data_IF_544174784548
#
_entry.id   IF_544174784548
#
_cell.length_a   1.000
_cell.length_b   1.000
_cell.length_c   1.000
_cell.angle_alpha   90.00
_cell.angle_beta   90.00
_cell.angle_gamma   90.00
#
_symmetry.space_group_name_H-M   'P 1'
#
loop_
_entity.id
_entity.type
_entity.pdbx_description
1 polymer ?
#
# COMPACT_ATOMS: atom_id res chain seq x y z
N UNK A 1 -4.98 -25.85 -23.98
CA UNK A 1 -4.58 -27.11 -22.65
C UNK A 1 -3.07 -26.73 -22.29
N UNK A 2 -2.49 -26.21 -22.85
CA UNK A 2 -0.87 -26.59 -22.63
C UNK A 2 -0.03 -25.40 -22.36
N UNK A 3 -0.32 -23.65 -22.47
CA UNK A 3 -0.15 -22.38 -21.87
C UNK A 3 -0.17 -22.43 -20.22
N UNK A 4 0.03 -23.13 -19.79
CA UNK A 4 -0.78 -22.97 -18.31
C UNK A 4 0.57 -23.41 -17.69
N UNK A 5 1.47 -24.26 -17.73
CA UNK A 5 2.69 -24.54 -16.94
C UNK A 5 3.58 -24.02 -16.97
N UNK A 6 4.06 -23.27 -18.55
CA UNK A 6 5.23 -21.86 -18.43
C UNK A 6 4.67 -20.72 -17.86
N UNK A 7 3.83 -20.36 -17.43
CA UNK A 7 3.71 -19.82 -16.75
C UNK A 7 3.50 -19.44 -15.27
N UNK A 8 3.34 -20.42 -14.61
CA UNK A 8 3.47 -20.72 -12.59
C UNK A 8 5.23 -21.01 -12.71
N UNK A 9 5.39 -21.79 -14.06
CA UNK A 9 7.14 -21.92 -14.13
C UNK A 9 7.82 -20.81 -14.35
N UNK A 10 7.41 -20.04 -15.20
CA UNK A 10 8.12 -18.31 -15.11
C UNK A 10 7.78 -17.54 -14.33
N UNK A 11 6.81 -17.70 -13.24
CA UNK A 11 6.61 -17.23 -11.79
C UNK A 11 8.04 -17.50 -10.99
N UNK A 12 7.84 -18.83 -11.01
CA UNK A 12 8.80 -19.58 -9.69
C UNK A 12 9.89 -19.32 -10.38
N UNK A 13 10.66 -19.47 -11.13
CA UNK A 13 12.04 -18.91 -12.33
C UNK A 13 11.84 -17.30 -12.08
N UNK A 14 11.65 -16.45 -12.00
CA UNK A 14 11.39 -14.90 -11.70
C UNK A 14 11.66 -14.79 -10.22
N UNK A 15 11.12 -15.33 -9.41
CA UNK A 15 11.34 -15.69 -8.06
C UNK A 15 12.65 -16.30 -7.74
N UNK A 16 13.18 -17.48 -8.59
CA UNK A 16 14.49 -18.24 -8.08
C UNK A 16 15.50 -17.34 -8.63
N UNK A 17 15.14 -16.66 -9.83
CA UNK A 17 16.47 -16.07 -10.54
C UNK A 17 15.96 -14.62 -9.37
N UNK A 18 15.03 -13.62 -8.99
CA UNK A 18 15.28 -13.12 -7.93
C UNK A 18 16.55 -13.05 -7.12
N UNK A 19 16.01 -14.51 -6.22
CA UNK A 19 16.35 -14.86 -4.79
C UNK A 19 17.93 -15.17 -5.38
N UNK A 20 18.46 -15.46 -6.19
CA UNK A 20 19.83 -15.90 -6.48
C UNK A 20 20.39 -14.77 -7.28
N UNK A 21 19.52 -13.69 -8.07
CA UNK A 21 20.37 -12.80 -8.35
C UNK A 21 20.74 -12.07 -7.11
N UNK A 22 19.49 -11.66 -6.52
CA UNK A 22 19.65 -11.14 -4.92
C UNK A 22 20.55 -11.33 -3.73
N UNK A 23 21.20 -12.88 -4.03
CA UNK A 23 22.35 -14.04 -2.99
C UNK A 23 23.53 -13.46 -3.59
N UNK A 24 23.07 -13.34 -5.14
CA UNK A 24 25.07 -13.55 -5.36
C UNK A 24 24.93 -11.91 -5.56
N UNK A 25 24.60 -11.07 -5.16
CA UNK A 25 24.81 -9.47 -5.42
C UNK A 25 25.40 -9.32 -3.55
N UNK A 26 24.39 -9.69 -2.52
CA UNK A 26 25.03 -9.95 -1.21
C UNK A 26 25.68 -10.22 -1.44
N UNK A 27 26.45 -11.54 -1.47
CA UNK A 27 27.36 -12.23 -1.59
C UNK A 27 28.51 -11.42 -1.82
N UNK A 28 28.33 -9.94 -3.15
CA UNK A 28 29.47 -9.23 -3.88
C UNK A 28 29.25 -8.14 -2.53
N UNK A 29 28.44 -7.63 -2.13
CA UNK A 29 28.42 -6.08 -1.72
C UNK A 29 28.04 -6.47 -0.39
N UNK A 30 29.32 -6.71 0.70
CA UNK A 30 28.27 -6.75 2.26
C UNK A 30 27.66 -5.96 2.65
N UNK A 31 27.29 -5.08 2.46
CA UNK A 31 26.89 -4.05 2.70
C UNK A 31 25.23 -3.21 2.69
N UNK A 32 24.63 -4.14 2.29
CA UNK A 32 23.15 -3.94 1.57
C UNK A 32 22.23 -3.60 3.19
N UNK A 33 22.75 -4.30 4.53
CA UNK A 33 21.62 -3.84 5.72
C UNK A 33 20.24 -4.61 5.58
N UNK A 34 19.89 -5.71 4.50
CA UNK A 34 18.49 -6.01 4.64
C UNK A 34 18.26 -6.91 4.80
N UNK A 35 18.75 -7.88 6.23
CA UNK A 35 18.57 -8.57 6.64
C UNK A 35 18.31 -9.80 5.69
N UNK A 36 16.79 -10.71 5.53
CA UNK A 36 16.90 -11.35 4.33
C UNK A 36 16.26 -11.02 3.00
N UNK A 37 17.16 -10.54 2.09
CA UNK A 37 17.03 -10.46 0.66
C UNK A 37 15.87 -11.47 -0.46
N UNK A 38 14.65 -11.37 -0.92
CA UNK A 38 14.74 -10.05 -1.24
C UNK A 38 14.10 -9.01 -0.65
N UNK A 39 13.26 -9.47 1.16
CA UNK A 39 12.66 -8.87 1.83
C UNK A 39 13.37 -7.94 2.99
N UNK A 40 13.33 -6.61 3.29
CA UNK A 40 14.09 -6.29 4.61
C UNK A 40 12.92 -7.15 5.58
N UNK A 41 13.94 -8.05 6.06
CA UNK A 41 13.05 -9.02 7.38
C UNK A 41 14.58 -9.65 7.74
N UNK A 42 13.79 -10.47 9.38
CA UNK A 42 14.65 -11.34 9.69
C UNK A 42 13.86 -12.70 9.59
N UNK A 43 14.55 -13.69 9.61
CA UNK A 43 13.94 -14.98 10.18
C UNK A 43 13.79 -15.59 11.04
N UNK A 44 12.29 -15.84 11.50
CA UNK A 44 11.99 -16.59 13.23
C UNK A 44 10.56 -17.54 12.58
N UNK A 45 10.83 -18.88 13.27
CA UNK A 45 9.27 -19.23 13.34
C UNK A 45 8.33 -18.31 14.35
N UNK A 46 7.74 -17.97 13.98
CA UNK A 46 6.43 -16.68 14.92
C UNK A 46 4.94 -18.16 15.01
N UNK A 47 4.67 -17.98 16.16
CA UNK A 47 3.89 -18.80 17.08
C UNK A 47 3.36 -17.78 17.37
N UNK A 48 1.50 -17.72 17.60
CA UNK A 48 1.07 -16.81 18.64
C UNK A 48 -0.23 -16.69 18.68
N UNK A 49 -0.78 -15.91 19.62
CA UNK A 49 -2.28 -16.33 19.95
C UNK A 49 -3.39 -16.27 17.97
N UNK A 50 -2.50 -15.46 17.54
CA UNK A 50 -3.58 -15.42 15.48
C UNK A 50 -2.89 -16.30 14.76
N UNK A 51 -2.32 -17.33 15.24
CA UNK A 51 -1.97 -18.66 14.75
C UNK A 51 -3.16 -19.28 14.28
N UNK A 52 -3.70 -20.08 15.41
CA UNK A 52 -4.83 -20.69 15.18
C UNK A 52 -5.94 -19.97 14.55
N UNK A 53 -6.29 -18.77 14.85
CA UNK A 53 -6.91 -17.73 13.69
C UNK A 53 -6.66 -17.58 12.38
N UNK A 54 -5.39 -17.29 12.25
CA UNK A 54 -5.43 -17.23 10.69
C UNK A 54 -5.12 -18.96 9.63
N UNK A 55 -4.87 -20.15 10.69
CA UNK A 55 -5.27 -21.18 9.99
C UNK A 55 -7.23 -21.80 9.98
N UNK A 56 -7.57 -21.07 10.61
CA UNK A 56 -9.43 -21.06 10.84
C UNK A 56 -9.77 -20.44 9.45
N UNK A 57 -9.28 -18.79 9.41
CA UNK A 57 -9.49 -18.49 8.39
C UNK A 57 -9.29 -18.95 6.89
N UNK A 58 -8.12 -19.05 6.95
CA UNK A 58 -7.41 -19.59 5.85
C UNK A 58 -8.11 -21.08 5.07
N UNK A 59 -8.53 -22.23 5.93
CA UNK A 59 -9.20 -22.98 5.81
C UNK A 59 -10.53 -22.63 5.03
N UNK A 60 -11.36 -22.02 6.17
CA UNK A 60 -12.47 -21.25 5.99
C UNK A 60 -12.97 -20.17 4.62
N UNK A 61 -11.87 -19.67 4.02
CA UNK A 61 -12.25 -19.10 2.86
C UNK A 61 -11.31 -20.10 2.05
N UNK A 62 -10.31 -21.12 1.59
CA UNK A 62 -10.33 -22.37 0.54
C UNK A 62 -11.37 -23.00 0.66
N UNK A 63 -12.05 -23.10 1.56
CA UNK A 63 -12.96 -24.51 1.80
C UNK A 63 -14.19 -24.00 1.43
N UNK A 64 -15.41 -22.55 1.73
CA UNK A 64 -15.82 -22.08 1.03
C UNK A 64 -15.90 -21.07 0.16
N UNK A 65 -14.72 -20.39 0.61
CA UNK A 65 -15.07 -18.97 -0.63
C UNK A 65 -15.02 -18.39 -1.77
N UNK A 66 -14.72 -19.64 -2.23
CA UNK A 66 -15.43 -19.99 -3.98
C UNK A 66 -16.81 -20.26 -3.71
N UNK A 67 -17.11 -20.75 -3.06
CA UNK A 67 -18.89 -21.05 -3.59
C UNK A 67 -19.88 -20.00 -2.73
N UNK A 68 -18.86 -19.17 -1.56
CA UNK A 68 -19.83 -17.92 -1.26
C UNK A 68 -19.79 -16.59 -2.35
N UNK A 69 -18.64 -17.03 -2.61
CA UNK A 69 -18.04 -15.73 -3.85
C UNK A 69 -18.97 -15.71 -5.13
N UNK A 70 -19.72 -17.14 -5.78
CA UNK A 70 -20.64 -17.24 -6.54
C UNK A 70 -21.88 -17.29 -6.17
N UNK A 71 -21.95 -16.97 -5.51
CA UNK A 71 -23.50 -17.10 -4.39
C UNK A 71 -23.83 -16.23 -4.13
N UNK A 72 -23.10 -15.03 -3.33
CA UNK A 72 -23.74 -14.22 -2.22
C UNK A 72 -24.27 -12.50 -3.36
N UNK A 73 -25.26 -11.94 -3.17
CA UNK A 73 -25.20 -10.64 -3.82
C UNK A 73 -23.98 -9.77 -4.03
N UNK A 74 -23.99 -9.08 -4.64
CA UNK A 74 -22.70 -8.02 -4.81
C UNK A 74 -21.96 -6.90 -3.79
N UNK A 75 -23.49 -6.49 -3.08
CA UNK A 75 -22.94 -6.01 -1.92
C UNK A 75 -22.63 -6.95 -0.73
N UNK A 76 -22.89 -8.12 -0.33
CA UNK A 76 -22.55 -8.33 0.51
C UNK A 76 -21.21 -9.00 0.07
N UNK A 77 -20.76 -9.52 -0.95
CA UNK A 77 -19.92 -10.12 -1.38
C UNK A 77 -18.59 -9.30 -1.33
N UNK A 78 -19.09 -7.45 -0.96
CA UNK A 78 -17.96 -7.01 -0.72
C UNK A 78 -17.57 -6.71 0.56
N UNK A 79 -18.87 -7.12 1.28
CA UNK A 79 -18.61 -6.87 2.57
C UNK A 79 -17.80 -7.87 3.25
N UNK A 80 -18.33 -9.16 2.55
CA UNK A 80 -17.52 -10.56 3.16
C UNK A 80 -16.09 -10.63 2.76
N UNK A 81 -15.67 -9.93 1.38
CA UNK A 81 -14.52 -10.15 1.21
C UNK A 81 -13.19 -8.89 2.26
N UNK A 82 -13.96 -7.69 2.60
CA UNK A 82 -13.92 -6.91 3.70
C UNK A 82 -13.05 -7.51 5.02
N UNK A 83 -14.37 -8.15 5.52
CA UNK A 83 -14.31 -8.57 6.96
C UNK A 83 -13.26 -10.16 6.22
N UNK A 84 -13.71 -10.60 5.81
CA UNK A 84 -12.24 -11.77 5.52
C UNK A 84 -10.96 -11.25 5.47
N UNK A 85 -10.91 -10.42 4.46
CA UNK A 85 -9.24 -9.49 4.71
C UNK A 85 -8.87 -8.96 6.12
N UNK A 86 -10.11 -8.29 6.79
CA UNK A 86 -9.58 -7.66 7.99
C UNK A 86 -8.85 -8.84 8.96
N UNK A 87 -10.14 -9.90 8.97
CA UNK A 87 -10.24 -11.19 9.68
C UNK A 87 -8.72 -12.17 9.44
N UNK A 88 -8.19 -12.18 8.68
CA UNK A 88 -6.84 -12.58 8.03
C UNK A 88 -5.60 -11.62 8.02
N UNK A 89 -5.84 -10.61 8.28
CA UNK A 89 -4.49 -9.45 8.44
C UNK A 89 -4.52 -9.32 9.74
N UNK A 90 -5.58 -9.36 10.77
CA UNK A 90 -5.56 -9.30 12.11
C UNK A 90 -5.28 -10.77 12.82
N UNK A 91 -4.91 -11.78 11.96
CA UNK A 91 -4.74 -13.20 12.11
C UNK A 91 -3.67 -12.88 12.59
N UNK A 92 -2.74 -12.41 11.17
CA UNK A 92 -1.42 -12.78 10.89
C UNK A 92 -0.81 -11.85 12.34
N UNK A 93 -1.14 -10.06 11.94
CA UNK A 93 -0.93 -9.12 12.97
C UNK A 93 -0.36 -9.79 14.21
N UNK A 94 -1.67 -10.67 14.89
CA UNK A 94 -1.65 -11.33 16.07
C UNK A 94 -0.77 -12.31 16.56
N UNK A 95 -0.18 -13.05 15.26
CA UNK A 95 0.89 -13.88 15.40
C UNK A 95 2.02 -13.64 16.20
N UNK A 96 2.26 -12.13 16.30
CA UNK A 96 3.04 -11.37 16.33
C UNK A 96 2.65 -11.29 18.52
N UNK A 97 1.57 -11.35 18.39
CA UNK A 97 0.72 -10.62 19.68
C UNK A 97 0.11 -8.86 19.56
N UNK A 98 -0.73 -8.52 20.44
CA UNK A 98 -0.95 -7.25 20.09
C UNK A 98 0.10 -6.20 20.28
N UNK A 99 0.87 -6.27 21.13
CA UNK A 99 2.00 -5.59 21.44
C UNK A 99 3.53 -5.30 20.40
N UNK A 100 3.87 -6.58 19.94
CA UNK A 100 4.53 -6.47 18.63
C UNK A 100 4.27 -6.28 17.38
N UNK A 101 3.01 -6.92 17.57
CA UNK A 101 2.40 -6.87 16.03
C UNK A 101 1.52 -5.92 15.54
N UNK A 102 1.33 -4.85 16.58
CA UNK A 102 0.11 -4.14 16.13
C UNK A 102 0.83 -2.73 17.28
N UNK A 103 0.79 -2.72 18.29
CA UNK A 103 1.25 -1.43 19.32
C UNK A 103 2.17 -0.54 18.96
N UNK A 104 2.95 -1.57 18.73
CA UNK A 104 4.93 -1.17 18.46
C UNK A 104 5.06 -0.45 17.02
N UNK A 105 4.24 -1.10 15.92
CA UNK A 105 5.10 -1.24 14.66
C UNK A 105 5.02 0.61 13.94
N UNK A 106 4.27 1.17 14.22
CA UNK A 106 3.81 2.58 14.02
C UNK A 106 4.97 3.73 15.10
N UNK A 107 5.02 2.77 15.64
CA UNK A 107 5.82 3.84 17.07
C UNK A 107 7.65 3.38 17.44
N UNK A 108 8.33 2.67 16.31
CA UNK A 108 9.88 2.80 16.02
C UNK A 108 10.30 3.90 16.30
N UNK A 109 11.63 3.37 16.24
CA UNK A 109 12.63 5.01 16.07
C UNK A 109 12.65 5.37 14.41
N UNK A 110 11.82 4.99 13.68
CA UNK A 110 11.54 5.06 12.49
C UNK A 110 10.28 6.22 11.87
N UNK A 111 9.59 5.79 12.67
CA UNK A 111 7.71 6.30 11.84
C UNK A 111 7.73 7.34 12.66
N UNK A 112 6.32 7.41 11.92
CA UNK A 112 5.21 8.65 11.72
C UNK A 112 5.05 8.92 12.94
N UNK A 113 4.48 7.83 13.88
CA UNK A 113 4.15 8.55 15.35
C UNK A 113 5.07 9.01 16.30
N UNK A 114 6.66 9.37 16.23
CA UNK A 114 7.62 9.61 16.73
C UNK A 114 7.49 11.20 16.69
N UNK A 115 6.44 11.92 15.75
CA UNK A 115 6.66 13.06 15.73
C UNK A 115 5.33 13.78 15.84
N UNK A 116 4.43 13.38 16.20
CA UNK A 116 2.90 13.68 16.49
C UNK A 116 3.08 15.10 17.36
N UNK A 117 3.65 14.84 18.34
CA UNK A 117 3.88 16.20 19.41
C UNK A 117 4.48 17.55 18.89
N UNK A 118 5.19 16.72 17.73
CA UNK A 118 5.57 18.42 17.02
C UNK A 118 4.67 18.97 15.93
N UNK A 119 3.67 18.74 16.00
CA UNK A 119 2.75 19.26 15.20
C UNK A 119 1.50 19.98 15.81
N UNK A 120 1.76 20.37 17.05
CA UNK A 120 0.69 21.43 17.85
C UNK A 120 0.17 22.77 16.29
N UNK A 121 0.68 23.14 15.53
CA UNK A 121 0.61 24.16 14.57
C UNK A 121 0.90 23.17 13.38
N UNK A 122 0.00 22.52 13.11
CA UNK A 122 0.05 21.97 10.81
C UNK A 122 1.07 22.38 10.18
N UNK A 123 0.35 24.19 9.88
CA UNK A 123 0.71 25.12 9.20
C UNK A 123 2.32 25.59 9.32
N UNK A 124 2.38 25.71 10.45
CA UNK A 124 3.57 26.59 11.02
C UNK A 124 4.61 24.68 10.83
N UNK A 125 4.40 23.80 11.84
CA UNK A 125 5.15 22.64 10.87
C UNK A 125 5.50 22.36 9.34
N UNK A 126 4.67 22.56 9.00
CA UNK A 126 4.27 22.26 7.61
C UNK A 126 5.15 23.54 6.69
N UNK A 127 5.33 24.68 6.80
CA UNK A 127 6.54 25.90 6.73
C UNK A 127 7.79 25.53 6.88
N UNK A 128 8.30 24.46 7.78
CA UNK A 128 9.41 24.16 8.33
C UNK A 128 9.78 23.08 8.13
N UNK A 129 9.00 22.26 7.34
CA UNK A 129 9.19 20.70 7.24
C UNK A 129 10.40 20.63 6.46
N UNK A 130 11.27 21.35 5.45
CA UNK A 130 11.96 21.38 4.28
C UNK A 130 13.67 21.35 5.39
N UNK A 131 13.42 21.90 6.36
CA UNK A 131 14.28 22.42 7.52
C UNK A 131 15.03 21.01 8.06
N UNK A 132 14.22 20.54 8.31
CA UNK A 132 14.01 18.44 9.03
C UNK A 132 14.21 17.57 8.37
N UNK A 133 14.87 17.85 6.36
CA UNK A 133 14.87 16.80 5.95
C UNK A 133 16.25 16.50 6.11
N UNK A 134 17.05 17.12 6.00
CA UNK A 134 18.60 16.14 5.76
C UNK A 134 18.97 15.88 7.14
N UNK A 135 19.98 14.57 6.94
CA UNK A 135 20.48 14.15 8.49
C UNK A 135 21.06 14.57 8.97
N UNK A 136 22.11 15.98 8.68
CA UNK A 136 22.39 17.17 9.59
C UNK A 136 21.85 18.27 9.87
N UNK A 137 20.30 18.15 9.56
CA UNK A 137 19.68 19.57 10.30
C UNK A 137 19.47 19.33 12.04
N UNK A 138 19.06 20.17 12.39
CA UNK A 138 18.71 20.21 14.26
C UNK A 138 17.44 19.39 14.18
N UNK A 139 17.37 18.56 14.89
CA UNK A 139 15.58 17.75 15.08
C UNK A 139 15.48 17.39 13.96
N UNK A 140 16.12 16.42 12.94
CA UNK A 140 15.91 15.94 11.37
C UNK A 140 14.65 15.02 11.39
N UNK A 141 13.73 14.51 10.79
CA UNK A 141 12.60 14.06 10.56
C UNK A 141 13.18 12.38 10.88
N UNK A 142 12.57 11.29 11.43
CA UNK A 142 12.83 10.03 11.20
C UNK A 142 12.25 9.95 9.58
N UNK A 143 13.08 8.64 9.61
CA UNK A 143 13.18 8.25 8.10
C UNK A 143 11.82 8.11 7.34
N UNK A 144 11.15 7.31 7.71
CA UNK A 144 9.24 7.18 7.06
C UNK A 144 8.91 9.03 7.34
N UNK A 145 9.17 10.07 7.99
CA UNK A 145 8.66 11.17 7.61
C UNK A 145 9.28 12.21 6.83
N UNK A 146 10.98 12.04 6.96
CA UNK A 146 11.82 12.63 6.11
C UNK A 146 11.52 12.26 4.19
N UNK A 147 10.89 11.03 4.47
CA UNK A 147 11.09 9.68 2.78
C UNK A 147 9.78 10.02 2.05
N UNK A 148 9.03 11.08 2.99
CA UNK A 148 7.46 10.93 2.04
C UNK A 148 6.72 12.58 2.51
N UNK A 149 6.40 12.76 1.64
CA UNK A 149 5.47 14.01 1.94
C UNK A 149 4.52 14.11 3.16
N UNK A 150 4.08 15.19 3.68
CA UNK A 150 3.87 15.19 5.15
C UNK A 150 2.50 14.46 5.12
N UNK A 151 1.39 13.96 4.11
CA UNK A 151 0.22 13.74 4.35
C UNK A 151 -0.28 12.52 4.64
N UNK A 152 0.57 11.34 5.66
CA UNK A 152 1.02 10.30 6.15
C UNK A 152 0.57 10.67 7.57
N UNK A 153 1.79 11.75 7.87
CA UNK A 153 2.17 12.16 9.27
C UNK A 153 1.12 12.95 9.93
N UNK A 154 0.11 14.19 8.87
CA UNK A 154 -0.77 14.53 9.11
C UNK A 154 -1.56 13.87 9.52
N UNK A 155 -2.01 12.68 8.56
CA UNK A 155 -3.42 11.59 9.06
C UNK A 155 -3.12 11.43 10.31
N UNK A 156 -2.00 10.84 10.93
CA UNK A 156 -2.35 10.33 12.09
C UNK A 156 -2.02 11.40 13.46
N UNK A 157 -1.69 12.61 13.06
CA UNK A 157 -1.84 13.74 13.98
C UNK A 157 -3.20 14.10 14.27
N UNK A 158 -3.92 13.93 12.62
CA UNK A 158 -5.46 14.35 12.99
C UNK A 158 -5.94 13.07 13.67
N UNK A 159 -5.42 11.79 13.75
CA UNK A 159 -6.57 10.76 14.43
C UNK A 159 -6.31 11.29 16.12
N UNK A 160 -4.56 11.21 16.50
CA UNK A 160 -4.54 11.85 17.59
C UNK A 160 -5.21 12.83 18.04
N UNK A 161 -5.71 13.67 17.19
CA UNK A 161 -6.48 15.05 17.97
C UNK A 161 -7.91 14.33 18.07
N UNK A 162 -8.31 13.22 16.82
CA UNK A 162 -9.58 12.95 17.42
C UNK A 162 -9.66 11.66 18.73
N UNK A 163 -9.03 11.31 19.37
CA UNK A 163 -8.70 10.67 20.53
C UNK A 163 -8.25 9.37 20.31
N UNK A 164 -7.89 8.95 19.08
CA UNK A 164 -6.97 8.14 18.28
C UNK A 164 -6.03 7.49 18.33
N UNK A 165 -5.17 8.25 19.27
CA UNK A 165 -3.51 8.31 19.65
C UNK A 165 -3.19 6.79 19.71
N UNK A 166 -1.54 6.89 19.44
CA UNK A 166 -0.77 6.10 19.66
C UNK A 166 -0.99 4.60 18.56
N UNK A 167 0.53 3.83 18.82
CA UNK A 167 0.56 3.21 17.82
C UNK A 167 -0.44 1.93 17.70
N UNK A 168 -1.63 1.75 19.11
CA UNK A 168 -2.67 0.77 18.77
C UNK A 168 -3.95 1.25 17.76
N UNK A 169 -4.13 1.97 17.46
CA UNK A 169 -5.21 2.62 17.15
C UNK A 169 -4.47 3.22 15.44
N UNK A 170 -3.53 3.34 15.37
CA UNK A 170 -2.93 3.92 14.27
C UNK A 170 -2.49 2.43 13.52
N UNK A 171 -2.57 1.26 13.92
CA UNK A 171 -2.41 -0.14 13.73
C UNK A 171 -3.72 -0.52 13.10
N UNK A 172 -4.86 -0.09 13.91
CA UNK A 172 -6.32 -0.63 13.94
C UNK A 172 -6.53 0.25 11.89
N UNK A 173 -6.33 1.65 12.33
CA UNK A 173 -6.64 2.62 10.99
C UNK A 173 -5.43 1.52 9.64
N UNK A 174 -4.55 1.22 9.92
CA UNK A 174 -4.04 0.74 8.83
C UNK A 174 -4.91 -0.18 8.61
N UNK A 175 -4.99 -1.69 9.07
CA UNK A 175 -5.40 -3.07 9.24
C UNK A 175 -7.06 -2.78 8.43
N UNK A 176 -7.69 -1.89 8.69
CA UNK A 176 -9.37 -1.66 8.39
C UNK A 176 -9.32 -0.74 7.17
N UNK A 177 -8.60 0.45 6.95
CA UNK A 177 -8.25 1.01 5.74
C UNK A 177 -7.48 0.08 4.88
N UNK A 178 -6.41 -0.52 5.29
CA UNK A 178 -5.77 -1.15 4.22
C UNK A 178 -6.88 -2.42 3.40
N UNK A 179 -7.58 -3.30 4.38
CA UNK A 179 -8.34 -4.01 3.97
C UNK A 179 -9.25 -3.83 3.05
N UNK A 180 -9.89 -2.48 3.17
CA UNK A 180 -10.85 -1.57 1.85
C UNK A 180 -10.04 -1.53 0.59
N UNK A 181 -8.93 -1.69 0.53
CA UNK A 181 -8.27 -1.89 -0.82
C UNK A 181 -8.54 -2.82 -1.55
N UNK A 182 -8.96 -4.40 -1.11
CA UNK A 182 -8.98 -5.63 -1.82
C UNK A 182 -10.63 -5.15 -2.16
N UNK A 183 -11.51 -4.50 -1.52
CA UNK A 183 -13.01 -4.02 -2.23
C UNK A 183 -13.03 -3.13 -3.29
N UNK A 184 -11.63 -2.17 -3.15
CA UNK A 184 -11.56 -1.28 -4.29
C UNK A 184 -11.06 -2.24 -5.51
N UNK A 185 -10.04 -2.94 -5.32
CA UNK A 185 -10.02 -3.78 -6.81
C UNK A 185 -10.64 -4.99 -6.85
N UNK A 186 -11.59 -5.53 -6.37
CA UNK A 186 -13.05 -6.17 -6.97
C UNK A 186 -13.90 -5.26 -7.57
N UNK A 187 -14.01 -4.30 -6.99
CA UNK A 187 -14.86 -2.78 -7.72
C UNK A 187 -14.45 -2.61 -9.31
N UNK A 188 -12.78 -2.19 -8.70
CA UNK A 188 -12.21 -2.10 -9.91
C UNK A 188 -12.32 -3.11 -10.94
N UNK A 189 -11.61 -3.98 -11.16
CA UNK A 189 -11.96 -5.89 -11.87
C UNK A 189 -13.29 -5.80 -12.24
N UNK A 190 -14.63 -5.33 -11.68
CA UNK A 190 -16.14 -6.00 -12.04
C UNK A 190 -16.33 -4.75 -13.49
N UNK A 191 -15.83 -3.31 -12.67
CA UNK A 191 -15.86 -2.29 -13.99
C UNK A 191 -15.62 -2.33 -15.02
N UNK A 192 -14.28 -2.34 -15.13
CA UNK A 192 -13.17 -2.72 -16.68
C UNK A 192 -13.08 -4.22 -17.28
N UNK A 193 -13.38 -5.18 -16.48
CA UNK A 193 -12.95 -6.48 -17.46
C UNK A 193 -15.17 -7.21 -16.95
N UNK A 194 -15.03 -7.88 -15.88
CA UNK A 194 -16.60 -8.54 -15.85
C UNK A 194 -16.75 -8.95 -14.42
N UNK A 195 -18.16 -9.74 -13.79
CA UNK A 195 -18.62 -9.60 -12.25
C UNK A 195 -18.01 -10.92 -12.00
N UNK A 196 -18.14 -11.83 -13.00
CA UNK A 196 -17.72 -13.51 -12.34
C UNK A 196 -15.92 -13.31 -12.48
N UNK A 197 -15.17 -12.62 -12.93
CA UNK A 197 -13.48 -12.69 -12.93
C UNK A 197 -13.81 -12.38 -11.14
N UNK A 198 -13.86 -10.94 -11.52
CA UNK A 198 -14.18 -10.57 -10.16
C UNK A 198 -13.99 -11.22 -8.49
N UNK A 199 -15.44 -11.99 -9.06
CA UNK A 199 -16.25 -12.62 -8.12
C UNK A 199 -15.07 -14.40 -7.83
N UNK A 200 -14.26 -14.57 -8.57
CA UNK A 200 -13.73 -15.48 -8.90
C UNK A 200 -12.24 -15.17 -7.84
N UNK A 201 -11.88 -13.86 -8.48
CA UNK A 201 -10.78 -13.38 -8.13
C UNK A 201 -10.72 -13.34 -6.29
N UNK A 202 -12.12 -12.68 -5.77
CA UNK A 202 -12.09 -12.46 -4.58
C UNK A 202 -11.69 -13.50 -3.14
N UNK A 203 -12.20 -14.79 -3.31
CA UNK A 203 -11.04 -15.64 -2.05
C UNK A 203 -9.28 -15.48 -2.33
N UNK A 204 -8.86 -15.60 -3.45
CA UNK A 204 -7.61 -15.17 -3.54
C UNK A 204 -7.07 -13.99 -3.04
N UNK A 205 -7.74 -12.88 -3.70
CA UNK A 205 -6.93 -11.63 -3.05
C UNK A 205 -7.17 -11.24 -1.16
N UNK A 206 -8.33 -12.01 -0.95
CA UNK A 206 -7.94 -12.27 0.56
C UNK A 206 -7.43 -12.43 1.28
N UNK A 207 -6.53 -13.63 0.68
CA UNK A 207 -5.60 -14.56 1.23
C UNK A 207 -4.31 -14.23 0.87
N UNK A 208 -3.90 -13.11 0.15
CA UNK A 208 -2.86 -12.80 -0.47
C UNK A 208 -1.89 -12.25 0.58
N UNK A 209 -0.26 -12.76 0.55
CA UNK A 209 0.86 -12.57 1.52
C UNK A 209 1.10 -10.93 1.46
N UNK A 210 0.37 -10.07 1.21
CA UNK A 210 0.81 -9.12 1.03
C UNK A 210 0.01 -8.26 2.76
N UNK A 211 -0.58 -9.51 3.11
CA UNK A 211 -1.38 -9.11 4.70
C UNK A 211 -0.36 -8.99 5.26
N UNK A 212 0.53 -9.77 5.61
CA UNK A 212 1.70 -9.73 6.36
C UNK A 212 1.88 -8.24 6.48
N UNK A 213 1.48 -7.29 5.94
CA UNK A 213 2.05 -5.91 6.16
C UNK A 213 1.08 -5.21 6.82
N UNK A 214 0.03 -5.76 7.15
CA UNK A 214 -1.37 -4.95 7.47
C UNK A 214 -1.28 -4.06 8.44
N UNK A 215 -0.02 -3.92 9.58
CA UNK A 215 -0.13 -3.00 10.36
C UNK A 215 0.94 -1.78 10.22
N UNK A 216 1.94 -1.81 9.23
CA UNK A 216 2.47 -0.60 8.50
C UNK A 216 1.17 0.30 7.71
N UNK A 217 2.19 1.99 7.49
CA UNK A 217 1.23 3.04 6.29
C UNK A 217 0.96 2.50 5.03
N UNK A 218 1.85 1.68 4.84
CA UNK A 218 1.81 1.47 3.20
C UNK A 218 0.74 0.83 2.59
N UNK A 219 0.19 -0.40 3.68
CA UNK A 219 -1.25 -0.89 3.41
C UNK A 219 -2.26 0.49 3.71
N UNK A 220 -2.38 1.39 4.10
CA UNK A 220 -3.26 2.36 3.94
C UNK A 220 -3.23 3.36 2.85
N UNK A 221 -1.59 3.52 2.54
CA UNK A 221 -1.34 4.05 0.98
C UNK A 221 -1.95 3.56 -0.54
N UNK A 222 -1.79 2.54 0.23
CA UNK A 222 -2.39 1.17 -1.04
C UNK A 222 -3.99 1.33 -1.45
N UNK A 223 -4.62 1.11 -0.13
CA UNK A 223 -6.03 1.38 -0.43
C UNK A 223 -6.51 2.51 -1.03
N UNK A 224 -5.66 3.67 -0.16
CA UNK A 224 -6.03 5.30 -0.81
C UNK A 224 -5.62 4.78 -2.60
N UNK A 225 -4.68 4.51 -3.32
CA UNK A 225 -4.79 4.08 -4.23
C UNK A 225 -5.50 3.30 -5.35
N UNK A 226 -5.81 2.31 -4.33
CA UNK A 226 -6.80 1.64 -4.81
C UNK A 226 -8.08 2.21 -5.27
N UNK A 227 -8.30 2.66 -4.23
CA UNK A 227 -9.56 3.46 -4.30
C UNK A 227 -9.75 4.66 -5.68
N UNK A 228 -8.59 5.01 -5.66
CA UNK A 228 -8.27 6.10 -6.78
C UNK A 228 -8.89 5.59 -7.75
N UNK A 229 -7.97 4.05 -8.45
CA UNK A 229 -8.43 3.46 -9.81
C UNK A 229 -9.81 3.24 -9.82
N UNK A 230 -10.39 2.81 -8.50
CA UNK A 230 -11.89 1.87 -8.50
C UNK A 230 -13.07 3.04 -8.89
N UNK A 231 -12.53 4.02 -8.12
CA UNK A 231 -13.07 5.56 -8.62
C UNK A 231 -13.25 5.95 -10.30
N UNK A 232 -12.04 5.92 -10.28
CA UNK A 232 -11.30 6.18 -12.03
C UNK A 232 -12.42 5.21 -12.69
N UNK A 233 -12.03 3.92 -12.10
CA UNK A 233 -13.00 2.88 -13.83
C UNK A 233 -14.55 3.20 -13.28
N UNK A 234 -15.08 3.58 -12.14
CA UNK A 234 -16.72 3.38 -12.24
C UNK A 234 -16.80 5.09 -13.69
N UNK A 235 -15.86 6.23 -13.25
CA UNK A 235 -16.02 7.32 -13.72
C UNK A 235 -16.06 7.47 -15.44
N UNK A 236 -14.83 6.26 -16.06
CA UNK A 236 -14.69 5.89 -17.21
C UNK A 236 -16.20 5.37 -18.27
N UNK A 237 -16.56 4.46 -16.96
CA UNK A 237 -17.27 3.78 -17.11
C UNK A 237 -18.95 4.00 -17.27
N UNK A 238 -18.94 5.31 -16.80
CA UNK A 238 -20.35 6.31 -16.67
C UNK A 238 -20.76 6.03 -15.56
N UNK A 239 -20.31 5.45 -14.30
CA UNK A 239 -21.30 5.40 -13.12
C UNK A 239 -20.99 6.84 -11.89
N UNK A 240 -21.80 7.68 -12.26
CA UNK A 240 -21.58 9.35 -12.03
C UNK A 240 -20.47 9.82 -12.09
N UNK A 241 -19.81 10.05 -13.27
CA UNK A 241 -18.62 10.45 -13.83
C UNK A 241 -18.75 11.57 -13.04
N UNK A 242 -18.73 12.65 -12.89
CA UNK A 242 -18.49 13.53 -12.42
C UNK A 242 -18.37 13.45 -10.41
N UNK A 243 -18.63 13.15 -9.89
CA UNK A 243 -18.52 12.39 -8.04
C UNK A 243 -17.25 11.47 -8.25
N UNK A 244 -17.36 10.44 -8.95
CA UNK A 244 -16.37 9.24 -9.09
C UNK A 244 -15.19 10.05 -9.89
N UNK A 245 -15.29 10.64 -10.93
CA UNK A 245 -14.28 11.25 -11.29
C UNK A 245 -13.57 12.32 -10.45
N UNK A 246 -14.17 13.19 -9.79
CA UNK A 246 -13.79 13.93 -8.57
C UNK A 246 -12.96 13.34 -7.14
N UNK A 247 -13.80 12.48 -6.88
CA UNK A 247 -12.96 11.40 -6.09
C UNK A 247 -11.95 10.60 -6.05
N UNK A 248 -12.07 10.10 -7.47
CA UNK A 248 -10.49 9.70 -7.66
C UNK A 248 -9.49 10.55 -8.40
N UNK A 249 -9.89 11.82 -8.65
CA UNK A 249 -8.93 12.61 -8.80
C UNK A 249 -8.05 13.36 -7.12
N UNK A 250 -9.16 13.09 -6.28
CA UNK A 250 -9.28 13.56 -4.80
C UNK A 250 -8.09 12.44 -4.28
N UNK A 251 -8.41 11.40 -4.28
CA UNK A 251 -7.62 10.50 -3.56
C UNK A 251 -6.35 10.28 -4.89
N UNK A 252 -6.28 10.49 -5.58
CA UNK A 252 -5.18 10.64 -6.64
C UNK A 252 -4.14 11.54 -6.02
N UNK A 253 -4.45 12.71 -5.78
CA UNK A 253 -3.67 14.00 -5.17
C UNK A 253 -3.45 13.67 -3.55
N UNK A 254 -4.05 12.95 -3.21
CA UNK A 254 -3.51 12.40 -1.32
C UNK A 254 -2.53 11.75 -2.03
N UNK A 255 -2.93 10.44 -3.02
CA UNK A 255 -1.53 9.57 -2.92
C UNK A 255 -0.38 9.90 -3.27
N UNK A 256 -0.19 11.06 -4.18
CA UNK A 256 0.62 12.02 -4.09
C UNK A 256 1.64 12.58 -3.44
N UNK A 257 1.09 12.74 -2.03
CA UNK A 257 1.06 13.24 -0.62
C UNK A 257 1.11 12.21 0.32
N UNK A 258 0.95 11.03 0.13
CA UNK A 258 1.50 9.98 0.64
C UNK A 258 2.79 9.09 0.96
N UNK A 259 3.45 8.96 -0.69
CA UNK A 259 4.58 9.02 -0.99
C UNK A 259 4.81 9.35 -1.97
N UNK A 260 6.19 10.23 -2.62
CA UNK A 260 6.79 10.31 -3.85
C UNK A 260 6.71 9.48 -4.55
N UNK A 261 7.14 8.47 -4.37
CA UNK A 261 7.09 6.51 -5.02
C UNK A 261 5.74 6.39 -5.57
N UNK A 262 4.65 7.11 -4.97
CA UNK A 262 2.81 6.37 -5.57
C UNK A 262 2.32 7.37 -6.53
N UNK A 263 3.71 8.69 -6.61
CA UNK A 263 3.18 9.12 -8.35
C UNK A 263 3.36 8.50 -9.39
N UNK A 264 3.99 7.23 -9.51
CA UNK A 264 3.70 6.22 -10.34
C UNK A 264 2.31 5.23 -10.92
N UNK A 265 1.83 5.72 -9.65
CA UNK A 265 -0.34 4.79 -9.83
C UNK A 265 -0.95 6.31 -10.91
N UNK A 266 -0.14 7.26 -11.49
CA UNK A 266 -0.06 7.53 -12.55
C UNK A 266 -0.41 6.76 -14.32
N UNK A 267 0.34 5.70 -13.74
CA UNK A 267 0.30 4.50 -15.37
C UNK A 267 -0.42 3.79 -14.45
N UNK A 268 -1.33 3.33 -13.43
CA UNK A 268 -2.57 2.46 -13.58
C UNK A 268 -3.72 3.43 -13.61
N UNK A 269 -3.51 4.34 -13.03
CA UNK A 269 -4.75 5.05 -13.61
C UNK A 269 -5.50 5.63 -14.95
N UNK A 270 -3.60 5.62 -15.68
CA UNK A 270 -4.32 5.91 -17.26
C UNK A 270 -4.43 4.49 -17.65
N UNK A 271 -3.51 3.44 -17.66
CA UNK A 271 -4.00 2.17 -18.03
C UNK A 271 -5.87 1.86 -17.90
N UNK A 272 -6.59 2.42 -16.67
CA UNK A 272 -7.85 2.53 -16.17
C UNK A 272 -8.80 3.21 -17.32
N UNK A 273 -7.97 4.59 -17.40
CA UNK A 273 -8.44 5.82 -18.52
C UNK A 273 -8.83 5.06 -19.68
N UNK A 274 -7.74 4.33 -20.40
CA UNK A 274 -7.35 3.62 -21.52
C UNK A 274 -8.49 2.54 -21.85
N UNK A 275 -8.78 1.83 -20.71
CA UNK A 275 -9.67 0.34 -20.60
C UNK A 275 -11.23 0.82 -20.77
N UNK A 276 -11.40 2.63 -20.23
CA UNK A 276 -12.91 3.06 -20.33
C UNK A 276 -13.20 3.04 -21.83
N UNK A 277 -14.83 3.21 -22.07
CA UNK A 277 -15.55 4.00 -23.22
C UNK A 277 -15.62 5.08 -22.93
N UNK A 278 -15.11 6.05 -21.91
CA UNK A 278 -15.80 7.03 -21.44
C UNK A 278 -14.67 7.99 -21.53
N UNK A 279 -13.43 7.92 -21.79
CA UNK A 279 -12.06 8.40 -21.28
C UNK A 279 -11.99 10.02 -20.92
N UNK A 280 -12.38 10.93 -21.65
CA UNK A 280 -12.52 12.64 -21.66
C UNK A 280 -13.47 13.14 -20.95
N UNK A 281 -14.96 12.52 -20.48
CA UNK A 281 -15.70 12.79 -19.56
C UNK A 281 -15.06 12.91 -18.53
N UNK A 282 -14.59 12.55 -17.90
CA UNK A 282 -14.27 12.40 -16.29
C UNK A 282 -13.04 13.36 -16.02
N UNK A 283 -12.06 13.63 -17.05
CA UNK A 283 -10.95 14.18 -16.67
C UNK A 283 -11.14 15.54 -16.35
N UNK A 284 -12.35 16.51 -16.96
CA UNK A 284 -12.07 18.08 -15.82
C UNK A 284 -12.46 17.58 -14.70
N UNK A 285 -13.08 16.70 -14.02
CA UNK A 285 -13.58 16.60 -12.58
C UNK A 285 -12.05 15.83 -11.89
N UNK A 286 -12.25 14.62 -12.43
CA UNK A 286 -10.33 14.04 -12.21
C UNK A 286 -9.44 15.17 -11.94
N UNK A 287 -8.84 16.25 -12.86
CA UNK A 287 -8.25 17.34 -12.71
C UNK A 287 -8.52 18.12 -11.59
N UNK A 288 -9.66 18.51 -11.41
CA UNK A 288 -10.32 18.90 -10.15
C UNK A 288 -10.38 18.38 -8.78
N UNK A 289 -10.35 17.58 -9.11
CA UNK A 289 -9.67 16.77 -7.76
C UNK A 289 -8.78 16.45 -7.50
N UNK A 290 -7.60 16.22 -8.38
CA UNK A 290 -6.38 16.38 -8.16
C UNK A 290 -5.44 17.08 -7.46
N UNK A 291 -6.05 18.36 -7.61
CA UNK A 291 -5.40 19.78 -7.22
C UNK A 291 -6.01 20.36 -6.13
N UNK A 292 -6.74 19.73 -5.58
CA UNK A 292 -7.17 20.19 -3.97
C UNK A 292 -6.41 19.50 -2.89
N UNK A 293 -5.79 18.52 -2.79
CA UNK A 293 -4.46 17.97 -1.83
C UNK A 293 -2.97 19.36 -2.00
N UNK A 294 -2.79 19.32 -2.96
CA UNK A 294 -1.80 20.31 -3.40
C UNK A 294 -2.04 21.15 -3.35
N UNK A 295 -2.86 21.61 -3.66
CA UNK A 295 -3.71 23.21 -3.14
C UNK A 295 -3.19 23.39 -1.42
N UNK A 296 -4.02 22.88 -0.81
CA UNK A 296 -4.04 22.51 0.92
C UNK A 296 -2.61 22.85 1.33
N UNK A 297 -2.03 21.88 0.89
CA UNK A 297 -0.51 21.62 1.14
C UNK A 297 0.43 22.82 0.77
N UNK A 298 0.08 23.07 -0.31
CA UNK A 298 1.32 23.96 -0.71
C UNK A 298 0.79 25.90 -0.22
N UNK A 299 -0.50 25.58 0.21
CA UNK A 299 -1.28 27.00 1.32
C UNK A 299 -0.37 26.91 2.61
N UNK A 300 -0.65 25.70 3.02
CA UNK A 300 -0.26 25.46 4.08
C UNK A 300 1.75 25.68 3.96
N UNK A 301 1.76 25.88 3.09
CA UNK A 301 3.38 26.04 2.89
C UNK A 301 4.47 25.02 2.80
N UNK A 302 3.78 23.99 2.25
CA UNK A 302 4.56 22.66 2.26
C UNK A 302 5.15 23.29 0.97
N UNK A 303 6.36 22.63 0.34
CA UNK A 303 7.12 22.77 -1.12
C UNK A 303 7.48 21.00 -1.89
N UNK A 304 6.70 20.50 -2.22
CA UNK A 304 6.52 19.49 -2.44
C UNK A 304 8.23 19.33 -3.58
N UNK A 305 8.55 19.68 -4.03
CA UNK A 305 9.71 19.89 -5.00
C UNK A 305 10.59 20.08 -4.84
N UNK A 306 10.68 20.74 -4.00
CA UNK A 306 12.35 21.21 -2.43
C UNK A 306 12.47 20.03 -1.66
N UNK A 307 11.15 20.05 -1.12
CA UNK A 307 11.01 18.74 -0.19
C UNK A 307 11.87 17.26 -0.61
N UNK A 308 11.14 17.09 -2.24
CA UNK A 308 11.77 16.09 -2.96
C UNK A 308 13.61 16.04 -3.53
N UNK A 309 13.83 17.48 -3.48
CA UNK A 309 15.55 17.53 -3.74
C UNK A 309 16.22 17.20 -2.59
N UNK A 310 15.99 17.62 -1.59
CA UNK A 310 16.57 17.36 -0.24
C UNK A 310 16.54 16.38 0.59
N UNK A 311 15.03 14.86 -0.49
CA UNK A 311 14.98 13.86 0.14
C UNK A 311 16.25 13.33 -1.13
N UNK A 312 16.69 13.66 -2.05
CA UNK A 312 17.42 13.20 -3.14
C UNK A 312 18.57 13.36 -2.61
N UNK A 313 18.96 14.42 -1.90
CA UNK A 313 19.82 14.53 -1.35
C UNK A 313 20.60 13.49 -0.06
N UNK A 314 19.54 13.71 1.23
CA UNK A 314 19.26 12.64 2.23
C UNK A 314 19.38 11.50 1.84
N UNK A 315 19.03 10.95 0.76
CA UNK A 315 18.90 9.32 0.42
C UNK A 315 20.72 8.81 0.17
N UNK A 316 21.52 10.02 -0.94
CA UNK A 316 22.92 9.99 -0.57
C UNK A 316 23.94 9.84 -0.18
N UNK A 317 22.98 10.64 1.59
CA UNK A 317 24.21 10.86 2.52
C UNK A 317 23.93 9.80 3.59
N UNK A 318 22.82 9.07 3.38
CA UNK A 318 22.31 7.09 4.01
C UNK A 318 22.38 6.16 3.08
N UNK A 319 21.74 5.07 3.79
CA UNK A 319 22.37 3.65 3.12
C UNK A 319 22.31 4.21 1.57
N UNK A 320 21.18 5.03 0.78
CA UNK A 320 20.93 5.09 -0.83
C UNK A 320 22.28 5.22 -1.34
N UNK A 321 23.43 6.05 -1.17
CA UNK A 321 24.39 6.17 -1.68
C UNK A 321 25.48 5.17 -1.84
N UNK A 322 25.34 3.86 -0.74
CA UNK A 322 26.02 2.69 -0.60
C UNK A 322 25.27 1.35 -1.57
N UNK A 323 24.15 1.39 -2.21
CA UNK A 323 23.36 0.31 -2.55
C UNK A 323 23.07 0.29 -3.82
N UNK A 324 23.38 -0.76 -4.43
CA UNK A 324 23.72 -0.57 -5.96
C UNK A 324 22.23 -0.99 -6.34
N UNK A 325 21.99 0.60 -6.89
CA UNK A 325 20.14 0.71 -8.01
C UNK A 325 19.70 -0.46 -8.55
N UNK A 326 20.52 -1.69 -9.37
CA UNK A 326 20.20 -2.53 -10.14
C UNK A 326 19.94 -3.49 -9.51
N UNK A 327 20.08 -3.78 -7.82
CA UNK A 327 19.22 -4.86 -6.99
C UNK A 327 18.21 -4.43 -6.95
N UNK A 328 17.59 -3.68 -6.85
CA UNK A 328 16.24 -2.86 -6.30
C UNK A 328 15.46 -3.32 -7.51
N UNK A 329 15.53 -3.36 -8.31
CA UNK A 329 14.90 -3.21 -9.95
C UNK A 329 14.70 -4.68 -9.72
N UNK A 330 15.26 -5.91 -9.42
CA UNK A 330 15.15 -7.48 -9.71
C UNK A 330 14.63 -7.72 -8.19
N UNK A 331 15.08 -7.09 -7.15
CA UNK A 331 14.32 -7.25 -5.87
C UNK A 331 12.97 -6.70 -5.75
N UNK A 332 12.67 -5.88 -6.11
CA UNK A 332 11.46 -5.37 -6.64
C UNK A 332 10.17 -6.50 -7.38
N UNK A 333 10.93 -6.91 -8.55
CA UNK A 333 10.18 -8.25 -8.99
C UNK A 333 9.88 -9.20 -8.21
N UNK A 334 10.76 -9.52 -7.42
CA UNK A 334 10.48 -10.84 -6.84
C UNK A 334 9.49 -10.98 -5.61
N UNK A 335 9.51 -8.92 -5.24
CA UNK A 335 8.45 -8.88 -3.92
C UNK A 335 7.08 -8.61 -4.57
N UNK A 336 6.98 -8.08 -6.08
CA UNK A 336 5.87 -8.54 -6.23
C UNK A 336 5.02 -9.60 -6.34
N UNK A 337 5.81 -10.60 -6.84
CA UNK A 337 5.71 -11.70 -6.96
C UNK A 337 5.13 -12.50 -5.44
N UNK A 338 6.43 -12.35 -4.64
CA UNK A 338 5.94 -12.39 -3.66
C UNK A 338 4.58 -12.22 -2.18
N UNK A 339 4.46 -10.55 -2.72
CA UNK A 339 3.30 -10.30 -2.43
C UNK A 339 1.82 -10.51 -2.65
N UNK A 340 1.87 -10.72 -4.14
CA UNK A 340 0.76 -11.25 -5.11
C UNK A 340 0.45 -12.81 -4.97
N UNK A 341 1.53 -13.29 -4.51
CA UNK A 341 1.49 -15.24 -3.97
C UNK A 341 0.64 -15.49 -5.50
N UNK A 342 1.44 -17.06 -5.96
CA UNK A 342 0.96 -18.03 -6.98
C UNK A 342 -0.32 -17.67 -7.20
N UNK A 343 -1.43 -17.93 -5.47
CA UNK A 343 -2.54 -18.13 -6.01
C UNK A 343 -3.65 -16.67 -6.71
N UNK A 344 -3.31 -15.88 -6.44
CA UNK A 344 -3.65 -14.60 -7.11
C UNK A 344 -3.99 -14.75 -8.78
N UNK A 345 -2.83 -15.08 -8.97
CA UNK A 345 -2.49 -15.38 -10.54
C UNK A 345 -3.54 -16.41 -10.96
N UNK A 346 -3.55 -17.67 -10.26
CA UNK A 346 -4.65 -18.50 -10.65
C UNK A 346 -6.09 -17.95 -10.81
N UNK A 347 -6.52 -16.87 -9.88
CA UNK A 347 -7.62 -16.56 -9.82
C UNK A 347 -7.87 -15.21 -10.83
N UNK A 348 -7.00 -15.20 -11.89
CA UNK A 348 -6.88 -13.99 -13.08
C UNK A 348 -7.51 -15.14 -14.02
N UNK A 349 -7.38 -16.14 -14.08
CA UNK A 349 -7.51 -16.84 -15.35
C UNK A 349 -8.98 -17.60 -15.37
#
# INVERSE_FOLDING_TARGET
>A
MIRTPFRDLAAVLLVVAAVLVSRQLLFAYDNLHVGWQPLYADWGPHVGPGTPAALVVGVAVVAYGPRVAARLPWRALLGAAWGAAMAWTWSLALIDGWQRGIAVRLTTRYEYLRVIDRFQDIPATLRDFTHHILLHSPGHWPPHVAGHPPGATVTFVLLDRAGLGGGGWAGVWCITVGASAYVAVLVAVRTLADEALARRAAPFLVLTPAAVRGTSADVYFAAVAAWTVAFLALAVTGRRPRLTGFAAGLLFGLTCYLSYGLTLFAVIAGAALLLGPRRTRPLPHVLAGVTIVPLVFTLAGFNWWEAYDLLVERCYHGAGGIRPYGDWVWANLARAVLIVGPATVAGLR
#
